data_IF_494408889428
#
_entry.id   IF_494408889428
#
_cell.length_a   1.000
_cell.length_b   1.000
_cell.length_c   1.000
_cell.angle_alpha   90.00
_cell.angle_beta   90.00
_cell.angle_gamma   90.00
#
_symmetry.space_group_name_H-M   'P 1'
#
loop_
_entity.id
_entity.type
_entity.pdbx_description
1 polymer ?
#
# COMPACT_ATOMS: atom_id res chain seq x y z
N UNK A 1 2.65 -17.32 -36.08
CA UNK A 1 2.00 -17.81 -34.58
C UNK A 1 1.93 -16.84 -33.62
N UNK A 2 1.05 -16.20 -33.58
CA UNK A 2 0.96 -15.37 -32.03
C UNK A 2 1.09 -16.09 -31.18
N UNK A 3 1.86 -15.70 -30.30
CA UNK A 3 2.54 -16.35 -28.97
C UNK A 3 1.99 -15.45 -27.81
N UNK A 4 0.69 -15.80 -27.37
CA UNK A 4 -0.36 -15.58 -26.35
C UNK A 4 0.63 -14.71 -25.41
N UNK A 5 1.01 -13.72 -24.93
CA UNK A 5 1.79 -13.01 -23.34
C UNK A 5 0.31 -13.22 -22.98
N UNK A 6 0.69 -14.07 -21.97
CA UNK A 6 -0.71 -13.66 -20.75
C UNK A 6 -0.12 -13.33 -19.70
N UNK A 7 -0.48 -11.97 -20.37
CA UNK A 7 -1.07 -10.81 -19.54
C UNK A 7 -2.20 -10.29 -18.92
N UNK A 8 -2.88 -11.15 -18.73
CA UNK A 8 -4.41 -11.16 -18.31
C UNK A 8 -4.54 -11.90 -17.46
N UNK A 9 -5.20 -11.13 -16.01
CA UNK A 9 -5.72 -11.03 -14.82
C UNK A 9 -6.78 -12.39 -15.03
N UNK A 10 -7.21 -13.04 -15.90
CA UNK A 10 -7.66 -14.51 -15.88
C UNK A 10 -7.37 -15.30 -15.44
N UNK A 11 -8.09 -15.36 -13.80
CA UNK A 11 -7.39 -16.12 -13.23
C UNK A 11 -6.97 -17.20 -13.38
N UNK A 12 -5.97 -17.83 -12.50
CA UNK A 12 -4.96 -19.07 -12.77
C UNK A 12 -6.13 -20.11 -12.48
N UNK A 13 -5.90 -21.49 -12.95
CA UNK A 13 -6.82 -22.45 -13.19
C UNK A 13 -7.25 -22.97 -11.76
N UNK A 14 -8.36 -23.32 -11.36
CA UNK A 14 -8.82 -23.70 -9.07
C UNK A 14 -7.82 -24.40 -9.15
N UNK A 15 -7.52 -25.33 -9.51
CA UNK A 15 -6.17 -26.27 -9.11
C UNK A 15 -5.05 -25.65 -8.35
N UNK A 16 -4.48 -25.02 -9.99
CA UNK A 16 -3.27 -24.80 -9.68
C UNK A 16 -3.01 -23.47 -8.60
N UNK A 17 -4.65 -22.90 -8.01
CA UNK A 17 -4.94 -21.89 -7.58
C UNK A 17 -5.15 -22.65 -6.07
N UNK A 18 -5.60 -23.37 -5.66
CA UNK A 18 -5.67 -25.06 -4.46
C UNK A 18 -4.11 -25.32 -3.55
N UNK A 19 -3.46 -25.51 -4.87
CA UNK A 19 -2.12 -26.07 -4.22
C UNK A 19 -1.30 -24.60 -3.94
N UNK A 20 -1.50 -23.59 -4.77
CA UNK A 20 -0.74 -22.54 -4.47
C UNK A 20 -1.07 -21.98 -3.32
N UNK A 21 -2.27 -22.05 -2.75
CA UNK A 21 -2.46 -21.43 -1.15
C UNK A 21 -2.14 -22.24 -0.21
N UNK A 22 -2.41 -23.74 -0.80
CA UNK A 22 -1.89 -25.14 0.03
C UNK A 22 -0.14 -24.56 -0.01
N UNK A 23 0.41 -24.67 -0.83
CA UNK A 23 2.03 -24.05 -0.32
C UNK A 23 2.24 -23.05 0.39
N UNK A 24 0.94 -22.00 0.21
CA UNK A 24 1.88 -20.61 1.27
C UNK A 24 1.71 -20.67 1.73
N UNK A 25 0.69 -22.00 2.62
CA UNK A 25 0.01 -21.64 4.24
C UNK A 25 1.10 -22.70 4.53
N UNK A 26 1.82 -23.69 3.83
CA UNK A 26 2.65 -24.78 4.34
C UNK A 26 3.97 -23.75 5.05
N UNK A 27 4.14 -23.04 3.76
CA UNK A 27 5.32 -21.70 3.85
C UNK A 27 5.46 -21.01 5.58
N UNK A 28 3.95 -20.54 5.44
CA UNK A 28 3.88 -19.80 6.20
C UNK A 28 3.78 -20.20 7.98
N UNK A 29 3.34 -21.80 8.08
CA UNK A 29 3.63 -22.08 9.33
C UNK A 29 4.98 -22.73 9.66
N UNK A 30 5.92 -23.19 8.71
CA UNK A 30 7.20 -23.15 8.59
C UNK A 30 8.30 -21.79 9.03
N UNK A 31 7.56 -21.02 8.56
CA UNK A 31 7.81 -19.95 8.93
C UNK A 31 8.07 -19.11 10.22
N UNK A 32 6.98 -19.47 10.68
CA UNK A 32 6.74 -19.04 11.97
C UNK A 32 7.34 -20.08 13.24
N UNK A 33 7.27 -21.15 12.54
CA UNK A 33 8.51 -22.04 13.62
C UNK A 33 9.90 -21.97 13.61
N UNK A 34 10.30 -20.68 12.08
CA UNK A 34 11.71 -20.65 12.58
C UNK A 34 12.25 -21.51 11.29
N UNK A 35 11.75 -22.19 10.81
CA UNK A 35 12.23 -23.20 9.28
C UNK A 35 12.49 -22.53 8.17
N UNK A 36 13.42 -21.50 7.83
CA UNK A 36 12.95 -20.39 7.01
C UNK A 36 13.70 -20.76 5.56
N UNK A 37 14.23 -22.19 5.73
CA UNK A 37 14.88 -23.08 4.29
C UNK A 37 13.71 -23.66 4.02
N UNK A 38 13.14 -24.02 4.60
CA UNK A 38 11.84 -24.96 3.96
C UNK A 38 10.25 -23.73 3.61
N UNK A 39 10.37 -23.01 4.57
CA UNK A 39 9.37 -22.29 4.33
C UNK A 39 10.31 -21.63 2.61
N UNK A 40 11.42 -21.07 2.85
CA UNK A 40 11.86 -20.41 1.50
C UNK A 40 11.26 -21.44 -0.13
N UNK A 41 11.23 -22.63 0.08
CA UNK A 41 11.42 -23.56 -1.13
C UNK A 41 9.76 -23.29 -1.53
N UNK A 42 8.42 -23.14 -0.39
CA UNK A 42 7.14 -23.08 -0.30
C UNK A 42 7.20 -21.76 -0.81
N UNK A 43 7.37 -20.74 -0.30
CA UNK A 43 7.21 -19.48 -0.75
C UNK A 43 7.48 -18.88 -2.25
N UNK A 44 8.72 -19.66 -2.73
CA UNK A 44 9.62 -19.55 -4.40
C UNK A 44 8.79 -20.05 -5.19
N UNK A 45 8.19 -21.42 -4.74
CA UNK A 45 7.01 -22.16 -5.51
C UNK A 45 6.07 -21.32 -5.81
N UNK A 46 5.37 -20.66 -4.75
CA UNK A 46 4.18 -19.61 -4.56
C UNK A 46 4.46 -18.51 -5.97
N UNK A 47 5.60 -17.72 -5.55
CA UNK A 47 6.37 -16.97 -6.28
C UNK A 47 6.30 -17.06 -7.53
N UNK A 48 7.30 -18.51 -8.29
CA UNK A 48 7.24 -19.14 -9.70
C UNK A 48 5.83 -19.26 -10.01
N UNK A 49 4.58 -20.03 -9.51
CA UNK A 49 3.69 -19.76 -10.14
C UNK A 49 2.73 -18.96 -10.38
N UNK A 50 2.63 -17.93 -9.91
CA UNK A 50 1.70 -16.53 -9.42
C UNK A 50 2.88 -15.58 -9.56
N UNK A 51 3.60 -15.04 -10.47
CA UNK A 51 4.47 -13.58 -10.41
C UNK A 51 3.94 -12.57 -10.35
N UNK A 52 2.21 -12.49 -10.29
CA UNK A 52 1.95 -11.40 -10.23
C UNK A 52 1.60 -10.93 -8.52
N UNK A 53 1.39 -12.17 -7.57
CA UNK A 53 0.90 -12.02 -6.57
C UNK A 53 1.92 -11.53 -5.41
N UNK A 54 1.71 -9.77 -5.26
CA UNK A 54 2.25 -9.03 -4.34
C UNK A 54 2.53 -10.04 -2.90
N UNK A 55 1.32 -10.99 -2.33
CA UNK A 55 1.38 -11.31 -1.50
C UNK A 55 2.50 -12.75 -0.62
N UNK A 56 2.96 -13.74 -2.60
CA UNK A 56 3.73 -14.20 -2.26
C UNK A 56 4.99 -13.78 -1.82
N UNK A 57 5.36 -13.04 -3.21
CA UNK A 57 6.49 -11.93 -2.82
C UNK A 57 6.81 -11.55 -1.54
N UNK A 58 6.04 -10.89 -1.31
CA UNK A 58 6.27 -10.24 0.30
C UNK A 58 6.92 -11.28 1.45
N UNK A 59 5.96 -12.50 1.20
CA UNK A 59 5.86 -13.53 2.25
C UNK A 59 8.01 -14.44 1.80
N UNK A 60 7.80 -14.11 0.34
CA UNK A 60 9.39 -15.23 0.13
C UNK A 60 10.43 -13.60 0.81
N UNK A 61 10.45 -12.83 0.64
CA UNK A 61 11.57 -11.61 0.74
C UNK A 61 11.45 -11.30 2.68
N UNK A 62 10.18 -11.46 2.71
CA UNK A 62 10.24 -11.26 4.51
C UNK A 62 10.51 -12.91 4.93
N UNK A 63 10.89 -13.96 4.90
CA UNK A 63 11.07 -14.79 5.24
C UNK A 63 12.57 -14.73 4.86
N UNK A 64 13.05 -14.79 3.67
CA UNK A 64 14.44 -14.26 3.26
C UNK A 64 15.08 -13.46 4.52
N UNK A 65 14.51 -12.23 4.86
CA UNK A 65 15.18 -11.38 5.83
C UNK A 65 15.21 -12.08 7.09
N UNK A 66 14.20 -12.41 7.74
CA UNK A 66 14.54 -13.82 8.93
C UNK A 66 15.37 -14.56 8.48
N UNK A 67 15.41 -15.05 7.68
CA UNK A 67 16.68 -16.48 7.17
C UNK A 67 18.11 -15.49 7.54
N UNK A 68 18.46 -14.37 6.82
CA UNK A 68 19.71 -13.88 7.13
C UNK A 68 19.54 -12.96 8.51
N UNK A 69 19.11 -13.06 9.02
CA UNK A 69 18.94 -11.59 10.62
C UNK A 69 19.25 -10.38 9.79
N UNK A 70 18.72 -10.07 8.79
CA UNK A 70 18.80 -9.02 8.24
C UNK A 70 19.90 -7.87 7.74
N UNK A 71 21.22 -9.17 7.58
CA UNK A 71 22.42 -8.89 7.49
C UNK A 71 23.04 -8.11 6.32
N UNK A 72 21.64 -7.92 5.16
CA UNK A 72 22.22 -7.23 4.15
C UNK A 72 23.31 -7.59 3.53
N UNK A 73 23.97 -8.50 3.67
CA UNK A 73 25.25 -9.63 3.00
C UNK A 73 24.69 -10.61 2.08
N UNK A 74 23.47 -11.36 2.66
CA UNK A 74 23.40 -12.90 2.41
C UNK A 74 24.38 -13.82 2.85
N UNK A 75 24.71 -14.59 1.94
CA UNK A 75 24.97 -16.07 2.14
C UNK A 75 26.85 -15.21 1.80
N UNK A 76 27.85 -15.64 2.70
CA UNK A 76 29.18 -15.38 2.27
C UNK A 76 29.92 -16.08 1.03
N UNK A 77 29.27 -16.79 0.55
CA UNK A 77 29.61 -17.45 -0.34
C UNK A 77 29.04 -17.22 -2.06
N UNK A 78 27.52 -16.07 -1.78
CA UNK A 78 26.59 -16.05 -2.35
C UNK A 78 27.48 -15.05 -3.66
N UNK A 79 28.62 -14.50 -3.81
CA UNK A 79 29.58 -14.05 -4.80
C UNK A 79 29.98 -15.00 -5.82
N UNK A 80 30.46 -16.00 -5.38
CA UNK A 80 30.89 -17.05 -6.66
C UNK A 80 29.85 -18.20 -6.54
N UNK A 81 28.57 -18.12 -5.73
CA UNK A 81 27.82 -19.66 -6.18
C UNK A 81 26.81 -18.65 -6.89
N UNK A 82 26.96 -17.53 -7.16
CA UNK A 82 25.85 -16.81 -7.82
C UNK A 82 26.34 -16.16 -9.15
N UNK A 83 27.89 -16.31 -9.89
CA UNK A 83 27.98 -15.98 -10.69
C UNK A 83 27.39 -16.87 -12.40
N UNK A 84 26.97 -18.38 -12.23
CA UNK A 84 26.06 -18.85 -12.90
C UNK A 84 25.01 -18.09 -12.98
N UNK A 85 24.18 -17.98 -11.78
CA UNK A 85 22.93 -17.66 -12.12
C UNK A 85 22.85 -16.44 -12.44
N UNK A 86 23.47 -15.52 -12.21
CA UNK A 86 23.81 -14.19 -13.04
C UNK A 86 23.86 -14.56 -14.11
N UNK A 87 24.56 -15.17 -14.65
CA UNK A 87 24.68 -15.61 -16.55
C UNK A 87 23.26 -16.00 -16.98
N UNK A 88 22.48 -17.19 -15.75
CA UNK A 88 21.26 -17.36 -16.48
C UNK A 88 20.20 -16.26 -16.36
N UNK A 89 20.36 -15.39 -15.50
CA UNK A 89 19.08 -14.22 -15.22
C UNK A 89 19.74 -12.80 -16.79
N UNK A 90 21.05 -12.72 -17.43
CA UNK A 90 21.41 -12.34 -18.47
C UNK A 90 21.06 -12.91 -19.68
N UNK A 91 21.29 -14.31 -19.87
CA UNK A 91 20.39 -15.33 -20.74
C UNK A 91 19.17 -14.76 -21.02
N UNK A 92 18.30 -15.07 -20.05
CA UNK A 92 17.17 -15.02 -19.81
C UNK A 92 15.94 -13.52 -20.17
N UNK A 93 17.04 -12.50 -19.92
CA UNK A 93 16.66 -11.14 -20.55
C UNK A 93 16.98 -10.64 -21.69
N UNK A 94 18.23 -11.30 -22.37
CA UNK A 94 18.59 -11.58 -23.63
C UNK A 94 17.73 -12.27 -25.12
N UNK A 95 16.69 -13.10 -24.54
CA UNK A 95 15.67 -14.37 -24.56
C UNK A 95 14.66 -13.81 -24.61
N UNK A 96 14.34 -12.13 -23.89
CA UNK A 96 12.71 -11.76 -23.47
C UNK A 96 12.09 -13.20 -22.74
N UNK A 97 12.90 -13.87 -21.84
CA UNK A 97 11.96 -14.89 -21.08
C UNK A 97 11.91 -14.26 -19.93
N UNK A 98 11.04 -13.27 -19.67
CA UNK A 98 10.75 -12.45 -18.30
C UNK A 98 10.74 -13.63 -16.86
N UNK A 99 9.98 -14.90 -17.36
CA UNK A 99 9.25 -15.68 -16.58
C UNK A 99 10.86 -16.42 -15.89
N UNK A 100 11.47 -16.86 -16.45
CA UNK A 100 12.96 -16.84 -16.63
C UNK A 100 13.59 -16.54 -15.80
N UNK A 101 13.55 -14.79 -16.03
CA UNK A 101 14.41 -13.79 -14.96
C UNK A 101 13.96 -14.06 -13.98
N UNK A 102 12.42 -14.19 -13.25
CA UNK A 102 12.00 -14.32 -11.83
C UNK A 102 12.58 -15.46 -11.90
N UNK A 103 12.08 -16.27 -12.52
CA UNK A 103 13.04 -17.95 -11.86
C UNK A 103 14.42 -17.68 -11.52
N UNK A 104 15.23 -17.06 -11.97
CA UNK A 104 16.99 -17.53 -11.96
C UNK A 104 16.66 -16.10 -10.48
N UNK A 105 16.40 -15.17 -10.82
CA UNK A 105 16.37 -14.45 -9.76
C UNK A 105 15.89 -14.42 -8.62
N UNK A 106 14.81 -15.49 -8.24
CA UNK A 106 14.75 -16.04 -7.76
C UNK A 106 15.77 -16.69 -6.47
N UNK A 107 16.66 -17.99 -7.53
CA UNK A 107 17.34 -18.37 -7.05
C UNK A 107 18.42 -17.62 -6.21
N UNK A 108 18.99 -16.34 -7.42
CA UNK A 108 19.41 -15.82 -6.65
C UNK A 108 19.14 -14.79 -5.57
N UNK A 109 17.89 -14.49 -5.21
CA UNK A 109 17.53 -14.57 -3.71
C UNK A 109 17.74 -15.20 -2.43
N UNK A 110 17.73 -16.21 -2.95
CA UNK A 110 17.49 -17.45 -1.88
C UNK A 110 19.33 -17.68 -1.76
N UNK A 111 20.16 -17.07 -1.77
CA UNK A 111 21.73 -16.93 -1.50
C UNK A 111 21.80 -15.35 -1.25
N UNK A 112 21.82 -14.60 -1.98
CA UNK A 112 21.24 -13.22 -1.45
C UNK A 112 20.29 -12.33 -1.82
N UNK A 113 19.03 -12.10 -0.71
CA UNK A 113 18.22 -11.11 -0.60
C UNK A 113 18.34 -9.65 -0.97
N UNK A 114 19.67 -9.19 -0.77
CA UNK A 114 19.82 -8.11 -1.33
C UNK A 114 20.91 -7.98 -2.89
N UNK A 115 20.63 -8.78 -3.07
CA UNK A 115 21.70 -8.73 -4.61
C UNK A 115 20.63 -7.46 -5.53
N UNK A 116 21.81 -6.14 -5.95
CA UNK A 116 20.69 -5.13 -6.18
C UNK A 116 20.23 -5.58 -7.97
N UNK A 117 21.22 -6.45 -8.26
CA UNK A 117 21.49 -6.84 -9.84
C UNK A 117 20.35 -7.39 -9.93
N UNK A 118 19.81 -8.43 -9.32
CA UNK A 118 18.86 -9.48 -9.52
C UNK A 118 17.46 -8.80 -9.47
N UNK A 119 17.58 -8.11 -7.92
CA UNK A 119 16.54 -7.52 -7.69
C UNK A 119 15.93 -6.46 -8.70
N UNK A 120 16.93 -5.56 -9.57
CA UNK A 120 16.40 -4.75 -10.68
C UNK A 120 16.10 -5.55 -11.70
N UNK A 121 16.43 -6.75 -12.53
CA UNK A 121 16.43 -7.98 -13.61
C UNK A 121 15.04 -8.12 -13.20
N UNK A 122 14.58 -8.40 -11.65
CA UNK A 122 13.85 -8.72 -11.56
C UNK A 122 12.23 -8.15 -11.35
N UNK A 123 12.59 -6.78 -11.44
CA UNK A 123 11.66 -5.22 -11.42
C UNK A 123 11.66 -5.23 -13.07
N UNK A 124 12.81 -5.24 -13.67
CA UNK A 124 12.51 -5.36 -15.16
C UNK A 124 11.55 -5.86 -16.00
N UNK A 125 11.81 -7.54 -15.47
CA UNK A 125 11.15 -8.52 -15.70
C UNK A 125 9.81 -8.34 -15.61
N UNK A 126 9.20 -7.85 -14.17
CA UNK A 126 7.76 -7.54 -14.02
C UNK A 126 7.45 -6.39 -14.56
N UNK A 127 8.17 -5.83 -15.02
CA UNK A 127 7.64 -4.28 -16.10
C UNK A 127 6.87 -5.06 -17.50
N UNK A 128 7.52 -5.57 -18.06
CA UNK A 128 7.29 -6.40 -19.03
C UNK A 128 6.32 -7.32 -19.24
N UNK A 129 5.59 -8.08 -17.57
CA UNK A 129 4.69 -8.67 -17.53
C UNK A 129 3.58 -7.80 -17.37
N UNK A 130 4.12 -6.15 -16.75
CA UNK A 130 2.37 -5.50 -16.43
C UNK A 130 2.53 -5.95 -14.68
N UNK A 131 3.27 -6.07 -14.05
CA UNK A 131 3.05 -6.83 -12.81
C UNK A 131 3.97 -5.65 -11.85
N UNK A 132 2.91 -4.51 -12.08
CA UNK A 132 3.77 -3.57 -10.88
C UNK A 132 3.68 -2.86 -9.99
N UNK A 133 2.98 -3.76 -9.11
CA UNK A 133 3.18 -3.82 -7.72
C UNK A 133 4.60 -5.10 -6.83
N UNK A 134 4.45 -5.86 -8.07
CA UNK A 134 5.73 -6.78 -8.04
C UNK A 134 7.00 -5.90 -8.07
N UNK A 135 6.59 -5.07 -9.30
CA UNK A 135 7.74 -4.49 -9.48
C UNK A 135 8.41 -3.19 -8.57
N UNK A 136 7.92 -2.91 -7.72
CA UNK A 136 8.23 -1.48 -6.86
C UNK A 136 8.36 -2.42 -5.67
N UNK A 137 7.94 -3.92 -5.39
CA UNK A 137 8.20 -4.48 -4.19
C UNK A 137 9.64 -4.99 -4.67
N UNK A 138 10.06 -5.61 -5.58
CA UNK A 138 11.83 -5.46 -6.27
C UNK A 138 12.64 -4.38 -6.04
N UNK A 139 12.40 -3.69 -6.11
CA UNK A 139 12.87 -2.11 -6.33
C UNK A 139 13.07 -1.03 -5.11
N UNK A 140 12.31 -1.89 -3.90
CA UNK A 140 12.32 -1.53 -2.47
C UNK A 140 13.15 -2.32 -1.63
N UNK A 141 13.23 -3.67 -2.29
CA UNK A 141 14.21 -4.43 -1.83
C UNK A 141 15.97 -4.10 -2.17
N UNK A 142 15.82 -4.19 -3.36
CA UNK A 142 16.93 -3.09 -4.23
C UNK A 142 17.24 -1.85 -3.10
N UNK A 143 16.61 -0.88 -2.79
CA UNK A 143 17.16 0.17 -1.79
C UNK A 143 17.32 -0.33 -0.47
N UNK A 144 16.53 -1.42 0.01
CA UNK A 144 16.71 -2.06 0.95
C UNK A 144 18.48 -2.44 1.40
N UNK A 145 18.73 -2.60 0.44
CA UNK A 145 20.39 -2.93 0.18
C UNK A 145 21.56 -1.21 0.20
N UNK A 146 20.73 -0.51 -0.51
CA UNK A 146 21.46 0.85 -0.54
C UNK A 146 20.36 1.84 -1.26
N UNK A 147 20.36 2.04 0.06
CA UNK A 147 18.99 3.65 0.08
C UNK A 147 19.10 4.59 -0.92
N UNK A 148 20.87 5.31 -1.06
CA UNK A 148 20.75 6.00 -1.66
C UNK A 148 21.37 5.74 -2.99
N UNK A 149 21.35 4.85 -3.59
CA UNK A 149 21.46 4.31 -4.96
C UNK A 149 20.57 5.04 -5.97
N UNK A 150 21.30 6.48 -6.55
CA UNK A 150 20.69 7.05 -7.52
C UNK A 150 19.98 5.82 -8.80
N UNK A 151 20.27 5.25 -9.51
CA UNK A 151 20.02 4.52 -10.55
C UNK A 151 18.64 3.77 -10.26
N UNK A 152 18.72 2.98 -8.78
CA UNK A 152 17.65 2.30 -8.01
C UNK A 152 16.79 2.99 -8.03
N UNK A 153 17.01 4.43 -7.56
CA UNK A 153 15.97 5.18 -6.79
C UNK A 153 14.83 5.66 -7.95
N UNK A 154 16.01 6.31 -9.30
CA UNK A 154 15.59 6.90 -10.70
C UNK A 154 14.31 5.80 -11.05
N UNK A 155 14.51 4.35 -11.25
CA UNK A 155 13.65 3.18 -11.50
C UNK A 155 12.86 3.28 -10.51
N UNK A 156 12.87 3.06 -9.17
CA UNK A 156 11.62 3.23 -8.41
C UNK A 156 10.80 4.57 -8.38
N UNK A 157 11.16 5.25 -8.52
CA UNK A 157 10.14 6.72 -8.54
C UNK A 157 9.89 6.87 -10.20
N UNK A 158 10.01 6.37 -11.30
CA UNK A 158 9.67 6.11 -12.91
C UNK A 158 8.46 5.37 -12.00
N UNK A 159 8.04 4.26 -11.81
CA UNK A 159 7.44 3.22 -11.51
C UNK A 159 6.43 3.27 -10.32
N UNK A 160 6.55 4.32 -9.67
CA UNK A 160 5.84 5.17 -8.48
C UNK A 160 5.06 6.14 -9.23
N UNK A 161 5.95 7.05 -10.10
CA UNK A 161 4.58 7.86 -11.40
C UNK A 161 4.11 7.32 -11.95
N UNK A 162 4.39 6.69 -13.12
CA UNK A 162 3.79 5.56 -13.55
C UNK A 162 2.26 5.08 -12.49
N UNK A 163 2.30 4.61 -11.38
CA UNK A 163 1.47 4.24 -10.80
C UNK A 163 0.20 5.38 -9.83
N UNK A 164 1.25 6.70 -9.99
CA UNK A 164 0.31 8.22 -9.52
C UNK A 164 0.42 8.25 -8.11
N UNK A 165 1.41 7.44 -7.15
CA UNK A 165 2.39 7.60 -6.36
C UNK A 165 3.05 8.77 -6.16
N UNK A 166 3.01 9.52 -6.43
CA UNK A 166 3.48 10.60 -6.41
C UNK A 166 4.55 11.01 -5.60
N UNK A 167 3.72 11.48 -3.81
CA UNK A 167 4.80 11.42 -2.50
C UNK A 167 5.98 10.34 -2.88
N UNK A 168 5.72 9.41 -2.69
CA UNK A 168 6.57 8.31 -3.26
C UNK A 168 7.23 8.56 -3.77
N UNK A 169 7.38 9.01 -5.45
CA UNK A 169 8.02 9.35 -6.68
C UNK A 169 9.34 10.40 -5.95
N UNK A 170 8.30 11.41 -5.64
CA UNK A 170 9.61 12.79 -5.46
C UNK A 170 10.24 11.84 -4.02
N UNK A 171 9.76 11.24 -2.97
CA UNK A 171 11.14 10.86 -2.34
C UNK A 171 12.02 10.53 -2.76
N UNK A 172 11.64 9.30 -4.00
CA UNK A 172 12.72 8.83 -4.85
C UNK A 172 13.94 9.92 -5.46
N UNK A 173 13.33 10.60 -6.46
CA UNK A 173 13.87 11.72 -6.54
C UNK A 173 14.70 12.47 -5.99
N UNK A 174 13.85 13.07 -5.07
CA UNK A 174 14.96 13.91 -4.14
C UNK A 174 15.97 13.46 -3.45
N UNK A 175 16.34 12.15 -3.27
CA UNK A 175 17.56 10.97 -3.21
C UNK A 175 18.22 10.86 -4.19
N UNK A 176 17.89 10.76 -5.72
CA UNK A 176 18.94 10.86 -6.74
C UNK A 176 19.52 12.60 -7.09
N UNK A 177 18.95 13.41 -6.49
CA UNK A 177 19.49 14.97 -6.68
C UNK A 177 20.43 14.84 -5.35
N UNK A 178 20.26 14.48 -3.84
CA UNK A 178 21.00 14.61 -3.32
C UNK A 178 22.19 13.86 -3.74
N UNK A 179 22.15 12.64 -4.40
CA UNK A 179 23.47 11.62 -4.42
C UNK A 179 24.14 12.58 -5.74
N UNK A 180 23.40 12.96 -6.58
CA UNK A 180 24.08 13.62 -7.69
C UNK A 180 23.50 14.93 -7.86
N UNK A 181 23.68 16.19 -7.17
CA UNK A 181 23.59 17.65 -7.35
C UNK A 181 23.64 17.79 -8.45
N UNK A 182 24.16 17.40 -9.43
CA UNK A 182 24.25 18.06 -10.93
C UNK A 182 23.55 17.36 -11.85
N UNK A 183 22.51 16.68 -11.02
CA UNK A 183 21.69 15.66 -12.51
C UNK A 183 20.14 16.76 -13.14
N UNK A 184 20.33 17.28 -13.74
CA UNK A 184 19.56 17.99 -14.73
C UNK A 184 18.05 17.13 -14.55
N UNK A 185 18.45 15.73 -15.29
CA UNK A 185 17.12 15.23 -15.36
C UNK A 185 16.23 15.12 -14.36
N UNK A 186 17.07 14.53 -13.18
CA UNK A 186 16.68 14.47 -12.08
C UNK A 186 16.37 15.79 -11.07
N UNK A 187 16.39 16.53 -11.04
CA UNK A 187 16.19 18.27 -11.21
C UNK A 187 14.56 18.51 -11.71
N UNK A 188 14.20 17.83 -13.16
CA UNK A 188 13.09 18.49 -13.49
C UNK A 188 11.95 17.72 -13.55
N UNK A 189 12.10 16.09 -13.51
CA UNK A 189 11.47 15.27 -13.08
C UNK A 189 11.32 15.27 -11.69
N UNK A 190 11.82 15.94 -10.89
CA UNK A 190 11.14 16.07 -9.22
C UNK A 190 10.31 17.33 -9.27
N UNK A 191 10.73 18.72 -10.35
CA UNK A 191 9.80 19.61 -10.64
C UNK A 191 8.53 18.83 -11.35
N UNK A 192 8.79 18.40 -12.55
CA UNK A 192 7.13 17.84 -13.32
C UNK A 192 6.27 17.18 -12.16
N UNK A 193 6.84 16.13 -11.10
CA UNK A 193 6.17 15.51 -9.89
C UNK A 193 5.66 16.36 -9.12
N UNK A 194 6.46 17.41 -8.92
CA UNK A 194 5.37 18.33 -7.66
C UNK A 194 4.14 19.00 -8.57
N UNK A 195 4.46 19.33 -9.85
CA UNK A 195 2.78 19.85 -10.43
C UNK A 195 2.55 18.80 -11.00
N UNK A 196 2.60 17.56 -11.03
CA UNK A 196 1.88 16.58 -10.97
C UNK A 196 0.72 16.25 -10.01
N UNK A 197 1.44 16.47 -8.87
CA UNK A 197 0.80 15.99 -7.34
C UNK A 197 0.02 16.78 -7.06
N UNK A 198 0.74 18.20 -7.64
CA UNK A 198 -0.73 19.28 -7.48
C UNK A 198 -1.45 19.29 -7.88
N UNK A 199 -1.97 18.93 -9.45
CA UNK A 199 -2.93 18.69 -10.49
C UNK A 199 -3.95 17.63 -9.42
N UNK A 200 -3.20 16.49 -9.31
CA UNK A 200 -3.90 15.30 -8.74
C UNK A 200 -4.62 15.92 -7.25
N UNK A 201 -4.19 16.65 -6.45
CA UNK A 201 -4.44 17.15 -5.14
C UNK A 201 -5.56 18.22 -5.48
N UNK A 202 -5.62 19.08 -6.60
CA UNK A 202 -6.33 20.52 -6.89
C UNK A 202 -7.64 19.44 -7.40
N UNK A 203 -7.99 18.44 -7.33
CA UNK A 203 -9.12 17.82 -8.32
C UNK A 203 -9.47 17.95 -9.56
N UNK A 204 -8.00 18.44 -10.46
CA UNK A 204 -8.33 18.52 -11.64
C UNK A 204 -8.62 17.27 -12.85
N UNK A 205 -8.09 16.81 -12.00
CA UNK A 205 -8.64 14.93 -12.91
C UNK A 205 -9.95 14.80 -12.29
N UNK A 206 -10.66 14.81 -11.48
CA UNK A 206 -12.04 14.39 -11.41
C UNK A 206 -12.93 15.07 -10.96
N UNK A 207 -12.55 16.70 -11.55
CA UNK A 207 -13.50 17.63 -12.25
C UNK A 207 -14.00 17.69 -14.30
N UNK A 208 -14.88 17.13 -13.59
CA UNK A 208 -16.02 16.76 -15.00
C UNK A 208 -15.88 18.10 -15.70
N UNK A 209 -16.08 19.35 -15.11
CA UNK A 209 -16.33 20.79 -15.54
C UNK A 209 -15.52 22.12 -15.03
N UNK A 210 -14.97 22.81 -15.95
CA UNK A 210 -14.12 24.14 -15.09
C UNK A 210 -15.17 24.66 -14.06
N UNK A 211 -16.21 24.60 -13.46
CA UNK A 211 -17.12 24.90 -12.74
C UNK A 211 -16.67 24.46 -11.21
N UNK A 212 -16.33 23.41 -10.94
CA UNK A 212 -16.06 22.46 -9.83
C UNK A 212 -14.67 22.91 -9.67
N UNK A 213 -13.77 23.33 -10.66
CA UNK A 213 -12.38 23.78 -10.14
C UNK A 213 -12.84 24.97 -9.80
N UNK A 214 -13.39 25.66 -10.74
CA UNK A 214 -13.92 27.34 -10.14
C UNK A 214 -14.80 27.22 -8.48
N UNK A 215 -15.09 26.25 -8.07
CA UNK A 215 -15.86 26.49 -6.84
C UNK A 215 -14.65 25.86 -5.85
N UNK A 216 -14.09 24.94 -5.91
CA UNK A 216 -12.87 24.51 -4.80
C UNK A 216 -11.63 25.94 -4.80
N UNK A 217 -11.28 26.51 -6.23
CA UNK A 217 -10.45 27.58 -5.95
C UNK A 217 -11.08 28.70 -5.00
N UNK A 218 -12.53 29.07 -5.33
CA UNK A 218 -13.11 30.04 -4.61
C UNK A 218 -13.28 29.56 -2.71
N UNK A 219 -13.27 28.61 -2.69
CA UNK A 219 -13.12 28.25 -1.19
C UNK A 219 -11.45 28.13 -0.68
N UNK A 220 -10.73 27.64 -1.62
CA UNK A 220 -9.63 27.89 -1.27
C UNK A 220 -9.03 29.23 -0.72
N UNK A 221 -9.17 30.17 -1.83
CA UNK A 221 -9.11 32.13 -1.65
C UNK A 221 -10.03 32.34 -0.38
N UNK A 222 -10.95 31.70 -0.47
CA UNK A 222 -11.95 32.45 0.63
C UNK A 222 -11.30 31.85 2.36
N UNK A 223 -10.83 30.97 2.34
CA UNK A 223 -10.03 30.48 3.37
C UNK A 223 -8.49 30.90 3.79
N UNK A 224 -8.34 32.00 2.52
CA UNK A 224 -7.48 32.40 2.95
C UNK A 224 -7.02 34.10 3.06
N UNK A 225 -8.75 34.07 2.90
CA UNK A 225 -8.58 35.73 3.06
C UNK A 225 -9.46 36.46 4.02
N UNK A 226 -9.71 35.03 5.32
CA UNK A 226 -9.95 35.70 6.66
C UNK A 226 -11.40 36.48 7.01
N UNK A 227 -12.52 36.15 6.16
CA UNK A 227 -13.24 37.31 5.96
C UNK A 227 -15.11 36.15 5.56
N UNK A 228 -14.78 35.26 5.80
CA UNK A 228 -15.68 34.38 5.54
C UNK A 228 -16.13 33.51 7.02
N UNK A 229 -17.36 32.95 6.85
CA UNK A 229 -17.79 31.87 8.42
C UNK A 229 -17.08 30.45 7.80
N UNK A 230 -16.15 30.31 8.56
CA UNK A 230 -14.99 29.50 8.34
C UNK A 230 -15.84 27.87 8.08
N UNK A 231 -16.39 27.50 7.20
CA UNK A 231 -16.91 26.51 6.94
C UNK A 231 -16.02 24.88 7.66
N UNK A 232 -16.50 24.08 8.28
CA UNK A 232 -15.66 22.89 9.05
C UNK A 232 -15.57 21.87 7.59
N UNK A 233 -14.22 21.62 7.88
CA UNK A 233 -14.42 19.74 7.00
C UNK A 233 -15.47 18.78 6.97
N UNK A 234 -16.03 18.77 7.93
CA UNK A 234 -17.45 18.02 7.92
C UNK A 234 -18.85 18.95 6.93
N UNK A 235 -18.73 20.39 7.08
CA UNK A 235 -19.49 20.98 6.52
C UNK A 235 -19.28 21.00 4.85
N UNK A 236 -18.10 21.01 4.43
CA UNK A 236 -17.33 21.04 2.91
C UNK A 236 -18.03 19.68 2.35
N UNK A 237 -17.81 18.78 3.10
CA UNK A 237 -18.16 17.04 2.77
C UNK A 237 -19.57 17.06 2.80
N UNK A 238 -20.62 17.83 3.53
CA UNK A 238 -21.77 17.63 3.36
C UNK A 238 -22.56 18.28 1.98
N UNK A 239 -21.54 19.90 1.52
CA UNK A 239 -22.06 19.93 0.92
C UNK A 239 -21.74 19.41 -0.45
N UNK A 240 -20.39 18.78 -0.41
CA UNK A 240 -20.36 18.08 -1.95
C UNK A 240 -21.11 17.02 -1.92
N UNK A 241 -22.20 16.23 -0.96
CA UNK A 241 -22.84 15.09 -0.94
C UNK A 241 -24.15 15.63 -0.75
N UNK A 242 -24.39 16.71 -0.66
CA UNK A 242 -26.08 17.35 -1.25
C UNK A 242 -25.84 17.39 -2.51
N UNK A 243 -24.55 17.96 -3.59
CA UNK A 243 -24.80 17.70 -5.13
C UNK A 243 -24.57 16.37 -5.39
N UNK A 244 -23.62 15.76 -5.01
CA UNK A 244 -23.26 14.31 -5.75
C UNK A 244 -23.92 13.01 -4.48
N UNK A 245 -25.05 12.81 -4.61
CA UNK A 245 -25.54 11.67 -3.50
C UNK A 245 -24.95 10.47 -3.57
N UNK A 246 -24.91 9.92 -4.66
CA UNK A 246 -24.22 8.53 -5.22
C UNK A 246 -22.32 8.82 -4.45
N UNK A 247 -21.99 9.70 -4.09
CA UNK A 247 -20.15 9.31 -3.90
C UNK A 247 -20.03 9.30 -3.02
N UNK A 248 -19.96 7.82 -2.70
CA UNK A 248 -19.14 6.63 -1.61
C UNK A 248 -18.06 7.22 -1.01
N UNK A 249 -17.16 7.51 -1.54
CA UNK A 249 -15.98 7.42 -1.25
C UNK A 249 -16.16 8.53 -0.07
N UNK A 250 -16.78 9.68 -0.54
CA UNK A 250 -16.82 10.67 0.22
C UNK A 250 -17.74 10.40 1.23
N UNK A 251 -19.02 9.77 2.04
CA UNK A 251 -19.46 9.51 2.31
C UNK A 251 -18.52 8.73 3.84
N UNK A 252 -17.43 8.04 3.02
CA UNK A 252 -16.64 7.27 3.97
C UNK A 252 -15.58 8.22 4.75
N UNK A 253 -15.07 9.39 3.64
CA UNK A 253 -14.18 10.50 4.45
C UNK A 253 -15.20 10.88 5.57
N UNK A 254 -16.52 11.47 5.24
CA UNK A 254 -17.31 12.26 6.34
C UNK A 254 -17.49 11.34 7.66
N UNK A 255 -17.56 9.91 7.05
CA UNK A 255 -17.92 9.34 8.93
C UNK A 255 -16.18 9.08 9.34
N UNK A 256 -15.66 8.70 8.49
CA UNK A 256 -14.44 8.62 9.58
C UNK A 256 -14.13 9.89 9.97
N UNK A 257 -14.27 11.12 9.92
CA UNK A 257 -13.78 12.39 10.29
C UNK A 257 -14.71 12.35 11.07
N UNK A 258 -16.34 11.96 11.14
CA UNK A 258 -16.73 11.80 12.89
C UNK A 258 -16.61 11.15 13.76
N UNK A 259 -16.00 9.89 13.53
CA UNK A 259 -15.70 8.95 14.11
C UNK A 259 -14.42 9.21 15.14
N UNK A 260 -13.65 9.68 14.18
CA UNK A 260 -12.27 10.14 15.13
C UNK A 260 -12.50 11.40 15.88
N UNK A 261 -13.72 12.34 15.85
CA UNK A 261 -13.77 13.21 16.43
C UNK A 261 -15.15 12.84 17.81
N UNK A 262 -15.19 11.48 18.02
CA UNK A 262 -16.06 11.34 18.90
C UNK A 262 -17.04 10.83 18.46
N UNK A 263 -17.79 11.11 17.33
CA UNK A 263 -19.19 11.74 17.05
C UNK A 263 -19.95 10.57 16.39
N UNK A 264 -19.87 9.52 17.25
CA UNK A 264 -19.99 7.82 16.80
C UNK A 264 -21.80 7.89 16.37
N UNK A 265 -22.22 8.85 16.66
CA UNK A 265 -24.22 9.06 16.36
C UNK A 265 -23.94 9.42 14.71
N UNK A 266 -23.06 10.63 14.81
CA UNK A 266 -23.12 11.24 13.39
C UNK A 266 -22.43 10.74 11.87
N UNK A 267 -21.40 9.72 12.50
CA UNK A 267 -20.61 8.88 11.88
C UNK A 267 -21.68 7.67 11.25
N UNK A 268 -22.66 7.21 12.68
CA UNK A 268 -23.69 6.05 12.42
C UNK A 268 -24.47 6.51 10.93
N UNK A 269 -24.95 7.99 11.24
CA UNK A 269 -26.21 8.29 10.14
C UNK A 269 -25.53 8.35 8.35
N UNK A 270 -24.06 9.18 8.44
CA UNK A 270 -23.40 9.27 7.28
C UNK A 270 -23.41 8.10 6.77
N UNK A 271 -22.81 6.56 7.33
CA UNK A 271 -22.60 5.07 7.02
C UNK A 271 -23.93 4.70 6.28
N UNK A 272 -25.02 5.34 7.44
CA UNK A 272 -26.76 4.84 7.00
C UNK A 272 -27.00 4.93 5.66
N UNK A 273 -26.48 6.63 5.14
CA UNK A 273 -26.63 7.09 4.10
C UNK A 273 -25.77 6.59 2.88
N UNK A 274 -24.51 6.08 3.57
CA UNK A 274 -23.70 5.83 2.12
C UNK A 274 -24.51 4.49 2.00
N UNK A 275 -25.26 3.60 3.10
CA UNK A 275 -25.47 2.05 2.25
C UNK A 275 -26.53 2.21 1.46
N UNK A 276 -27.61 3.30 2.36
CA UNK A 276 -28.56 3.49 0.98
C UNK A 276 -28.34 4.17 -0.05
N UNK A 277 -27.19 5.30 -0.52
CA UNK A 277 -26.57 5.73 -1.76
C UNK A 277 -26.34 3.95 -2.35
N UNK A 278 -25.44 3.07 -1.94
CA UNK A 278 -24.62 2.15 -2.32
C UNK A 278 -25.38 1.29 -3.47
N UNK A 279 -26.87 1.08 -2.85
CA UNK A 279 -27.52 -0.02 -2.99
C UNK A 279 -27.35 -1.17 -2.13
N UNK A 280 -26.84 -0.98 -0.92
CA UNK A 280 -26.67 -2.10 0.22
C UNK A 280 -25.60 -2.82 0.28
N UNK A 281 -24.05 -2.15 -0.13
CA UNK A 281 -22.29 -2.49 -0.45
C UNK A 281 -22.40 -3.06 1.13
N UNK A 282 -21.50 -4.54 0.74
CA UNK A 282 -21.48 -5.41 1.75
C UNK A 282 -20.24 -4.88 2.56
N UNK A 283 -19.33 -3.87 2.18
CA UNK A 283 -17.84 -3.27 2.62
C UNK A 283 -18.79 -2.26 3.72
N UNK A 284 -19.69 -1.32 3.09
CA UNK A 284 -20.10 -0.57 3.63
C UNK A 284 -21.13 -0.70 5.42
N UNK A 285 -21.90 -2.05 4.94
CA UNK A 285 -22.60 -2.55 5.78
C UNK A 285 -21.67 -3.45 7.05
N UNK A 286 -20.92 -4.19 6.43
CA UNK A 286 -19.95 -4.16 7.84
C UNK A 286 -19.14 -2.82 8.82
N UNK A 287 -18.70 -1.74 8.22
CA UNK A 287 -18.62 -0.75 8.66
C UNK A 287 -19.27 -0.31 9.65
N UNK A 288 -20.49 -0.29 9.24
CA UNK A 288 -21.98 0.70 10.08
C UNK A 288 -21.80 -0.19 11.47
N UNK A 289 -22.20 -2.05 10.84
CA UNK A 289 -21.72 -2.89 12.27
C UNK A 289 -20.44 -2.76 13.35
N UNK A 290 -19.51 -2.50 12.55
CA UNK A 290 -18.23 -2.23 13.76
C UNK A 290 -18.53 -0.90 13.96
N UNK A 291 -19.10 -0.13 14.08
CA UNK A 291 -19.31 1.00 14.57
C UNK A 291 -20.46 0.60 15.48
N UNK A 292 -21.44 0.30 15.18
CA UNK A 292 -22.33 0.29 16.00
C UNK A 292 -22.23 -0.42 17.04
N UNK A 293 -21.44 -1.80 16.73
CA UNK A 293 -20.92 -2.42 17.92
C UNK A 293 -19.98 -1.56 19.17
N UNK A 294 -18.66 -0.37 18.33
CA UNK A 294 -17.99 0.15 18.65
C UNK A 294 -18.72 1.14 20.29
N UNK A 295 -19.45 1.43 19.41
CA UNK A 295 -20.69 2.35 20.07
C UNK A 295 -21.18 1.85 21.50
N UNK A 296 -21.96 0.71 21.11
CA UNK A 296 -22.03 0.15 22.47
C UNK A 296 -21.19 -0.63 23.49
N UNK A 297 -20.14 -0.63 23.05
CA UNK A 297 -18.83 -0.75 24.23
C UNK A 297 -18.82 0.49 24.94
N UNK A 298 -18.75 1.04 24.46
CA UNK A 298 -18.56 2.61 24.74
C UNK A 298 -19.56 3.36 25.45
N UNK A 299 -20.80 2.72 25.30
CA UNK A 299 -21.86 2.90 26.46
C UNK A 299 -22.14 1.94 27.86
N UNK A 300 -21.82 0.89 27.23
CA UNK A 300 -21.44 0.02 28.53
C UNK A 300 -20.83 0.26 29.75
N UNK A 301 -19.48 0.59 28.85
CA UNK A 301 -17.84 1.20 30.23
C UNK A 301 -18.64 2.49 30.75
N UNK A 302 -19.55 3.40 29.96
CA UNK A 302 -19.48 4.82 30.20
C UNK A 302 -21.17 4.53 31.92
N UNK A 303 -21.57 3.38 31.36
CA UNK A 303 -22.97 2.80 32.13
C UNK A 303 -22.39 1.99 33.49
N UNK A 304 -21.04 1.46 33.25
CA UNK A 304 -20.15 0.88 34.10
C UNK A 304 -19.98 1.60 35.12
N UNK A 305 -18.93 2.78 34.39
CA UNK A 305 -18.46 3.94 35.38
C UNK A 305 -19.30 5.00 36.33
N UNK A 306 -20.79 5.27 35.77
CA UNK A 306 -21.73 6.02 36.54
C UNK A 306 -21.90 4.85 37.42
N UNK A 307 -22.75 3.48 36.96
CA UNK A 307 -22.77 2.36 38.67
C UNK A 307 -21.90 2.79 39.59
N UNK A 308 -20.84 2.54 39.14
CA UNK A 308 -19.36 2.87 40.10
C UNK A 308 -19.62 3.99 40.91
N UNK A 309 -19.66 5.04 40.13
CA UNK A 309 -19.92 6.77 40.84
C UNK A 309 -20.83 6.37 41.63
N UNK A 310 -21.99 6.18 41.29
CA UNK A 310 -23.37 6.07 42.20
C UNK A 310 -23.15 4.80 43.31
N UNK A 311 -21.92 4.22 43.48
CA UNK A 311 -22.42 3.15 44.72
C UNK A 311 -21.14 3.84 45.53
N UNK A 312 -20.47 4.76 45.46
CA UNK A 312 -19.69 5.69 46.67
C UNK A 312 -21.17 5.98 47.48
N UNK A 313 -20.52 5.20 48.97
CA UNK A 313 -21.45 5.88 49.93
C UNK A 313 -21.49 6.88 50.40
N UNK A 314 -22.12 7.89 50.44
CA UNK A 314 -22.07 8.82 51.53
C UNK A 314 -22.40 7.94 52.90
N UNK A 315 -21.57 7.77 53.36
CA UNK A 315 -21.51 6.92 55.03
C UNK A 315 -20.49 7.39 55.84
N UNK A 316 -20.02 8.22 55.68
CA UNK A 316 -19.27 8.92 57.21
C UNK A 316 -19.33 10.27 57.65
N UNK A 317 -20.83 10.62 57.85
CA UNK A 317 -21.06 11.97 58.85
C UNK A 317 -22.42 11.70 59.74
N UNK A 318 -22.34 10.25 60.08
CA UNK A 318 -23.19 10.35 61.62
C UNK A 318 -22.58 9.08 62.79
N UNK A 319 -21.74 9.92 62.88
CA UNK A 319 -21.13 8.87 64.44
C UNK A 319 -20.15 10.07 65.25
N UNK A 320 -20.45 11.29 65.62
CA UNK A 320 -19.82 11.28 67.30
C UNK A 320 -20.51 12.69 67.21
N UNK A 321 -21.35 11.59 68.22
CA UNK A 321 -22.35 12.65 69.33
C UNK A 321 -22.99 11.85 70.57
#
# INVERSE_FOLDING_TARGET
MATDIPGNTGGLPPAVRRRLQAQFEAGSQKSNRGEYDYATTMFAACVEGDPANQIYLQSFLGNLYKKFDNNKKGDRLSSVKGVGIKGSIKKSEMQKDWLGVIKSGLDMLKLNPWDVGALTAMASASEKLGHEECRILYLRGALGANPADPEVNRLCGRALRELGRFDEAITCFRRVVQAKPGDEEGMQTLRALDAERAIKKGGFEDAQSSTDVMVDKQLQQERRQGGGVQLTAEQVIERHLTKNPTDIPKYLELANLHASNQKLEDAEKVLTRALEASGGDLQIRERLEDLQMRRTREAVETGKKQAETDRTPQSEEFGER
#
